data_IF_172942356573
#
_entry.id   IF_172942356573
#
_cell.length_a   1.000
_cell.length_b   1.000
_cell.length_c   1.000
_cell.angle_alpha   90.00
_cell.angle_beta   90.00
_cell.angle_gamma   90.00
#
_symmetry.space_group_name_H-M   'P 1'
#
loop_
_entity.id
_entity.type
_entity.pdbx_description
1 polymer ?
#
# COMPACT_ATOMS: atom_id res chain seq x y z
N UNK A 1 22.00 -1.77 17.07
CA UNK A 1 21.19 -1.89 15.61
C UNK A 1 20.57 -0.19 15.40
N UNK A 2 19.71 0.46 16.59
CA UNK A 2 19.54 1.88 16.63
C UNK A 2 20.09 2.73 15.38
N UNK A 3 21.72 3.21 15.79
CA UNK A 3 22.61 3.98 15.10
C UNK A 3 22.92 3.73 14.14
N UNK A 4 22.79 2.94 13.13
CA UNK A 4 22.47 2.49 11.27
C UNK A 4 21.62 2.74 10.92
N UNK A 5 20.15 2.95 11.36
CA UNK A 5 19.10 3.33 10.85
C UNK A 5 18.76 4.41 11.02
N UNK A 6 18.92 5.13 12.58
CA UNK A 6 19.45 6.98 11.92
C UNK A 6 20.72 7.37 10.93
N UNK A 7 21.77 6.88 11.20
CA UNK A 7 22.27 6.96 9.86
C UNK A 7 21.79 6.95 8.53
N UNK A 8 21.08 5.87 8.84
CA UNK A 8 20.48 5.83 7.32
C UNK A 8 19.41 6.43 7.07
N UNK A 9 18.42 6.91 8.03
CA UNK A 9 17.70 8.00 8.33
C UNK A 9 18.08 9.56 7.55
N UNK A 10 18.93 10.14 8.81
CA UNK A 10 20.15 11.10 8.24
C UNK A 10 19.82 11.46 6.57
N UNK A 11 20.68 9.99 6.12
CA UNK A 11 21.19 10.49 4.68
C UNK A 11 20.00 10.27 3.70
N UNK A 12 18.71 9.42 3.65
CA UNK A 12 17.37 10.16 3.13
C UNK A 12 16.89 11.32 2.99
N UNK A 13 17.07 11.91 4.36
CA UNK A 13 16.50 13.28 4.80
C UNK A 13 17.38 13.68 4.02
N UNK A 14 18.53 13.60 3.79
CA UNK A 14 19.60 14.95 3.32
C UNK A 14 19.48 14.58 1.76
N UNK A 15 18.64 13.38 1.17
CA UNK A 15 19.03 13.00 -0.08
C UNK A 15 19.88 12.58 -0.87
N UNK A 16 21.27 11.80 -0.14
CA UNK A 16 22.51 10.88 0.00
C UNK A 16 21.90 9.24 -0.88
N UNK A 17 22.31 9.43 -2.46
CA UNK A 17 21.57 8.69 -2.91
C UNK A 17 22.23 7.07 -2.90
N UNK A 18 22.54 7.03 -1.37
CA UNK A 18 23.46 5.25 -1.31
C UNK A 18 22.69 4.98 0.15
N UNK A 19 22.14 5.95 0.71
CA UNK A 19 21.20 6.22 1.91
C UNK A 19 19.77 5.77 1.25
N UNK A 20 19.30 6.60 0.45
CA UNK A 20 17.80 6.21 -0.70
C UNK A 20 17.82 4.56 -1.06
N UNK A 21 19.26 4.43 -1.72
CA UNK A 21 19.05 2.96 -2.29
C UNK A 21 19.15 2.05 -1.55
N UNK A 22 19.87 1.96 -0.24
CA UNK A 22 19.87 0.90 0.70
C UNK A 22 18.73 1.47 1.64
N UNK A 23 18.08 2.70 1.74
CA UNK A 23 16.52 2.47 2.46
C UNK A 23 15.39 1.63 1.30
N UNK A 24 15.55 1.94 0.34
CA UNK A 24 14.91 1.27 -0.43
C UNK A 24 14.74 0.04 -0.77
N UNK A 25 16.52 -0.57 -0.49
CA UNK A 25 16.16 -2.16 -0.69
C UNK A 25 15.80 -2.84 0.39
N UNK A 26 15.75 -2.49 1.55
CA UNK A 26 15.24 -2.77 2.93
C UNK A 26 14.08 -2.48 3.19
N UNK A 27 12.98 -1.59 2.35
CA UNK A 27 11.70 -1.64 2.70
C UNK A 27 10.88 -2.66 1.61
N UNK A 28 12.18 -3.00 0.28
CA UNK A 28 11.96 -3.69 -0.43
C UNK A 28 12.09 -5.42 -0.11
N UNK A 29 12.92 -5.78 0.89
CA UNK A 29 13.31 -6.64 1.03
C UNK A 29 12.49 -8.11 1.58
N UNK A 30 12.70 -8.65 1.42
CA UNK A 30 11.47 -10.46 1.79
C UNK A 30 11.72 -11.16 3.11
N UNK A 31 13.03 -10.42 3.67
CA UNK A 31 13.89 -11.15 4.59
C UNK A 31 12.84 -10.58 5.59
N UNK A 32 12.67 -11.95 6.80
CA UNK A 32 12.02 -11.73 8.23
C UNK A 32 12.46 -10.64 8.88
N UNK A 33 14.21 -11.12 9.27
CA UNK A 33 14.95 -10.38 9.67
C UNK A 33 15.42 -8.73 9.65
N UNK A 34 14.90 -8.25 8.01
CA UNK A 34 14.23 -6.52 7.43
C UNK A 34 13.85 -5.96 8.34
N UNK A 35 12.33 -6.58 8.06
CA UNK A 35 11.68 -6.32 8.25
C UNK A 35 10.84 -5.11 9.50
N UNK A 36 11.78 -5.62 10.85
CA UNK A 36 12.15 -4.87 12.40
C UNK A 36 12.42 -3.77 11.52
N UNK A 37 13.91 -3.55 11.10
CA UNK A 37 14.78 -2.68 10.64
C UNK A 37 13.97 -1.38 9.65
N UNK A 38 12.81 -2.25 8.87
CA UNK A 38 12.38 -1.33 7.57
C UNK A 38 11.59 -0.30 8.60
N UNK A 39 10.63 -1.44 9.24
CA UNK A 39 9.58 -0.25 10.09
C UNK A 39 10.16 0.74 11.27
N UNK A 40 11.17 0.22 11.72
CA UNK A 40 12.05 1.59 12.62
C UNK A 40 12.63 2.92 11.53
N UNK A 41 12.78 2.51 10.27
CA UNK A 41 13.40 3.43 9.50
C UNK A 41 12.48 3.80 8.97
N UNK A 42 11.19 3.62 8.55
CA UNK A 42 9.93 4.37 8.25
C UNK A 42 9.30 5.04 9.04
N UNK A 43 9.54 4.72 10.38
CA UNK A 43 8.62 5.27 11.73
C UNK A 43 9.50 6.50 12.10
N UNK A 44 10.73 6.64 11.95
CA UNK A 44 11.69 7.91 11.90
C UNK A 44 11.58 9.28 11.20
N UNK A 45 10.84 8.12 9.80
CA UNK A 45 11.42 9.25 8.75
C UNK A 45 9.89 9.92 8.45
N UNK A 46 8.63 9.48 9.14
CA UNK A 46 7.59 10.02 8.99
C UNK A 46 7.35 11.15 10.48
N UNK A 47 8.36 11.19 11.35
CA UNK A 47 8.34 12.18 12.57
C UNK A 47 8.36 13.70 11.86
N UNK A 48 9.45 13.74 10.97
CA UNK A 48 9.99 15.35 10.30
C UNK A 48 9.88 15.68 8.76
N UNK A 49 9.25 15.47 8.03
CA UNK A 49 9.18 15.87 6.87
C UNK A 49 7.54 16.10 6.19
N UNK A 50 7.84 17.56 5.79
CA UNK A 50 6.54 17.87 4.69
C UNK A 50 6.81 17.09 3.18
N UNK A 51 5.45 16.96 3.35
CA UNK A 51 5.62 15.33 1.73
C UNK A 51 5.81 15.73 0.85
N UNK A 52 6.75 15.47 -0.07
CA UNK A 52 6.97 15.02 -1.34
C UNK A 52 5.24 14.93 -2.06
N UNK A 53 5.20 15.94 -3.29
CA UNK A 53 3.70 15.54 -3.87
C UNK A 53 4.04 14.33 -4.68
N UNK A 54 3.04 13.26 -4.81
CA UNK A 54 2.94 12.17 -5.23
C UNK A 54 2.11 12.02 -6.59
N UNK A 55 3.14 11.93 -7.52
CA UNK A 55 2.24 11.69 -9.10
C UNK A 55 2.45 10.83 -9.41
N UNK A 56 1.28 9.31 -9.54
CA UNK A 56 0.90 8.23 -9.92
C UNK A 56 0.94 8.25 -11.83
N UNK A 57 1.59 7.38 -12.38
CA UNK A 57 2.08 7.74 -14.11
C UNK A 57 1.37 6.56 -14.64
N UNK A 58 0.25 6.19 -15.30
CA UNK A 58 -0.35 4.78 -15.52
C UNK A 58 -0.89 5.03 -17.01
N UNK A 59 -0.76 3.43 -17.55
CA UNK A 59 -1.81 4.00 -18.95
C UNK A 59 -0.86 2.79 -19.64
N UNK A 60 -1.79 2.04 -21.15
CA UNK A 60 -0.74 0.95 -21.68
C UNK A 60 0.55 1.12 -21.95
N UNK A 61 1.06 -0.48 -22.27
CA UNK A 61 2.23 -0.30 -22.63
C UNK A 61 2.59 0.05 -23.99
N UNK A 62 3.62 1.42 -24.10
CA UNK A 62 4.08 1.67 -25.35
C UNK A 62 3.47 2.92 -25.34
N UNK A 63 2.20 3.90 -24.76
CA UNK A 63 1.66 5.27 -25.00
C UNK A 63 2.52 5.77 -24.80
N UNK A 64 4.07 5.75 -24.14
CA UNK A 64 5.19 6.64 -24.16
C UNK A 64 5.27 7.65 -22.66
N UNK A 65 4.61 6.76 -21.52
CA UNK A 65 4.86 6.78 -19.87
C UNK A 65 6.11 7.10 -19.53
N UNK A 66 7.04 6.97 -20.44
CA UNK A 66 8.87 6.75 -19.30
C UNK A 66 9.07 7.82 -20.55
N UNK A 67 8.94 8.10 -21.94
CA UNK A 67 9.25 9.03 -22.19
C UNK A 67 8.83 10.82 -22.03
N UNK A 68 7.38 10.33 -21.74
CA UNK A 68 6.45 11.51 -20.95
C UNK A 68 7.36 12.05 -19.41
N UNK A 69 7.50 11.48 -18.70
CA UNK A 69 8.12 11.39 -17.23
C UNK A 69 9.20 11.98 -17.61
N UNK A 70 10.43 11.57 -18.29
CA UNK A 70 11.88 11.96 -18.91
C UNK A 70 11.71 13.67 -18.81
N UNK A 71 10.73 13.93 -19.96
CA UNK A 71 10.27 15.49 -20.26
C UNK A 71 9.44 16.37 -19.57
N UNK A 72 8.90 15.39 -18.54
CA UNK A 72 8.05 16.55 -17.37
C UNK A 72 9.02 16.57 -16.46
N UNK A 73 9.89 15.76 -16.26
CA UNK A 73 11.11 15.51 -15.11
C UNK A 73 12.47 16.41 -15.34
N UNK A 74 12.52 16.91 -16.66
CA UNK A 74 13.43 17.96 -17.10
C UNK A 74 13.08 19.13 -17.30
N UNK A 75 11.52 19.49 -17.07
CA UNK A 75 10.95 20.56 -16.84
C UNK A 75 10.93 21.28 -15.54
N UNK A 76 10.71 20.23 -14.72
CA UNK A 76 10.48 20.33 -13.47
C UNK A 76 11.95 20.67 -12.58
N UNK A 77 13.27 20.05 -13.08
CA UNK A 77 14.37 20.64 -13.03
C UNK A 77 14.83 21.65 -13.13
N UNK A 78 14.48 22.30 -14.71
CA UNK A 78 15.01 23.36 -14.82
C UNK A 78 13.90 24.47 -14.13
N UNK A 79 12.48 24.11 -13.74
CA UNK A 79 12.27 24.60 -12.36
C UNK A 79 12.67 25.19 -11.59
N UNK A 80 13.88 24.64 -10.93
CA UNK A 80 14.65 24.29 -9.98
C UNK A 80 13.64 22.86 -8.71
N UNK A 81 13.48 22.30 -9.31
CA UNK A 81 12.06 21.69 -8.54
C UNK A 81 13.28 19.79 -8.23
N UNK A 82 13.05 19.33 -7.15
CA UNK A 82 13.98 17.81 -7.08
C UNK A 82 12.90 16.69 -7.57
N UNK A 83 12.97 15.87 -8.38
CA UNK A 83 12.04 14.51 -8.38
C UNK A 83 12.88 13.74 -8.48
N UNK A 84 11.70 12.74 -7.90
CA UNK A 84 12.15 11.26 -7.41
C UNK A 84 11.32 10.18 -8.36
N UNK A 85 11.66 9.47 -9.38
CA UNK A 85 10.81 8.69 -9.89
C UNK A 85 10.88 6.92 -9.36
N UNK A 86 10.21 6.34 -8.55
CA UNK A 86 9.90 5.26 -8.41
C UNK A 86 9.42 4.61 -10.03
N UNK A 87 9.76 3.40 -10.62
CA UNK A 87 9.10 2.98 -11.73
C UNK A 87 9.18 1.34 -11.79
N UNK A 88 7.59 1.04 -11.24
CA UNK A 88 6.80 -0.19 -11.32
C UNK A 88 7.51 -1.19 -12.67
N UNK A 89 8.31 -2.36 -12.20
CA UNK A 89 8.68 -3.00 -13.15
C UNK A 89 8.53 -4.59 -12.88
N UNK A 90 7.84 -5.62 -13.80
CA UNK A 90 7.68 -6.48 -13.40
C UNK A 90 8.82 -7.41 -12.65
N UNK A 91 8.46 -8.50 -11.95
CA UNK A 91 9.09 -9.09 -11.30
C UNK A 91 9.98 -10.12 -11.78
N UNK A 92 11.12 -10.29 -12.03
CA UNK A 92 11.89 -11.77 -12.28
C UNK A 92 11.57 -12.85 -11.18
N UNK A 93 11.27 -13.79 -12.25
CA UNK A 93 10.99 -14.88 -11.22
C UNK A 93 12.32 -15.90 -11.16
N UNK A 94 13.44 -15.16 -11.16
CA UNK A 94 14.18 -16.27 -11.22
C UNK A 94 15.61 -15.51 -9.62
N UNK A 95 15.20 -14.31 -9.98
CA UNK A 95 16.20 -13.09 -8.74
C UNK A 95 15.30 -12.24 -7.51
N UNK A 96 13.70 -12.59 -7.96
CA UNK A 96 12.71 -11.62 -7.28
C UNK A 96 13.22 -9.82 -7.68
N UNK A 97 14.53 -9.47 -8.09
CA UNK A 97 14.46 -8.25 -8.79
C UNK A 97 13.68 -7.23 -10.03
N UNK A 98 13.84 -6.75 -10.59
CA UNK A 98 13.18 -5.91 -11.44
C UNK A 98 13.75 -6.80 -12.75
N UNK A 99 12.85 -7.29 -13.73
CA UNK A 99 13.14 -7.61 -15.01
C UNK A 99 13.83 -7.05 -15.79
N UNK A 100 13.15 -5.90 -16.15
CA UNK A 100 13.67 -5.17 -17.37
C UNK A 100 14.91 -3.93 -16.63
N UNK A 101 14.81 -3.78 -15.07
CA UNK A 101 16.15 -3.31 -15.06
C UNK A 101 16.73 -1.72 -15.53
N UNK A 102 15.64 -1.20 -16.60
CA UNK A 102 16.32 -0.73 -17.90
C UNK A 102 16.56 0.82 -17.51
N UNK A 103 17.43 1.33 -17.09
CA UNK A 103 17.77 2.56 -16.57
C UNK A 103 17.96 3.16 -18.26
N UNK A 104 17.92 2.57 -18.44
CA UNK A 104 18.30 3.66 -20.58
C UNK A 104 16.66 4.56 -20.54
N UNK A 105 15.45 4.29 -20.04
CA UNK A 105 14.34 4.63 -20.61
C UNK A 105 14.10 6.23 -19.99
N UNK A 106 14.69 6.57 -19.54
CA UNK A 106 14.78 8.34 -18.68
C UNK A 106 16.52 8.66 -18.73
N UNK A 107 17.05 8.29 -19.76
CA UNK A 107 18.86 8.64 -19.46
C UNK A 107 19.47 10.00 -19.39
N UNK A 108 18.84 11.01 -20.05
CA UNK A 108 19.19 12.75 -19.73
C UNK A 108 18.46 12.97 -18.39
N UNK A 109 17.33 12.47 -18.17
CA UNK A 109 16.60 12.85 -16.46
C UNK A 109 17.19 12.30 -15.45
N UNK A 110 18.01 10.94 -15.50
CA UNK A 110 18.48 10.35 -14.93
C UNK A 110 20.24 11.04 -14.25
N UNK A 111 20.79 11.96 -15.19
CA UNK A 111 21.90 12.29 -14.94
C UNK A 111 21.89 13.96 -13.85
N UNK A 112 20.60 14.01 -14.54
CA UNK A 112 20.27 15.96 -13.75
C UNK A 112 20.61 15.81 -12.06
N UNK A 113 21.59 16.97 -11.59
CA UNK A 113 21.34 17.59 -9.85
C UNK A 113 20.00 17.46 -9.51
N UNK A 114 19.94 16.86 -8.38
CA UNK A 114 18.00 16.43 -8.27
C UNK A 114 17.33 15.59 -8.48
N UNK A 115 17.64 14.74 -8.90
CA UNK A 115 16.98 13.90 -9.59
C UNK A 115 17.24 12.18 -9.00
N UNK A 116 16.65 11.55 -8.63
CA UNK A 116 16.28 10.11 -8.31
C UNK A 116 15.94 9.09 -9.04
N UNK A 117 16.02 7.81 -9.48
CA UNK A 117 15.83 6.78 -10.52
C UNK A 117 15.88 5.86 -9.59
N UNK A 118 14.68 4.78 -9.43
CA UNK A 118 14.54 3.76 -8.60
C UNK A 118 13.29 2.82 -9.66
N UNK A 119 13.98 1.32 -10.51
CA UNK A 119 12.89 0.52 -10.39
C UNK A 119 12.74 -0.67 -9.54
N UNK A 120 11.57 -0.27 -9.09
CA UNK A 120 11.00 -1.84 -8.27
C UNK A 120 10.34 -2.68 -9.04
N UNK A 121 10.49 -3.68 -8.18
CA UNK A 121 9.79 -5.18 -8.54
C UNK A 121 8.45 -4.82 -8.25
N UNK A 122 7.42 -5.36 -9.30
CA UNK A 122 5.58 -5.45 -8.38
C UNK A 122 5.73 -6.47 -7.46
N UNK A 123 6.41 -6.91 -6.31
CA UNK A 123 5.74 -7.72 -5.79
C UNK A 123 5.78 -9.25 -6.09
N UNK A 124 5.17 -10.13 -4.78
CA UNK A 124 4.98 -11.46 -4.46
C UNK A 124 3.93 -11.94 -5.90
N UNK A 125 3.82 -11.63 -6.62
CA UNK A 125 3.14 -13.05 -7.73
C UNK A 125 1.82 -12.84 -7.97
N UNK A 126 0.77 -11.42 -7.12
CA UNK A 126 -0.18 -11.59 -7.25
C UNK A 126 -0.89 -10.47 -8.16
N UNK A 127 0.47 -9.44 -8.85
CA UNK A 127 -0.12 -8.44 -9.92
C UNK A 127 -0.53 -7.41 -9.10
N UNK A 128 -0.92 -6.76 -7.70
CA UNK A 128 -1.42 -5.80 -6.80
C UNK A 128 0.10 -5.53 -6.61
N UNK A 129 0.22 -3.70 -6.34
CA UNK A 129 1.06 -3.30 -5.41
C UNK A 129 0.77 -3.05 -3.72
N UNK A 130 1.75 -4.35 -3.52
CA UNK A 130 1.84 -4.25 -1.91
C UNK A 130 2.57 -3.09 -1.12
N UNK A 131 2.24 -3.50 0.38
CA UNK A 131 2.50 -2.52 1.50
C UNK A 131 4.20 -1.80 1.12
N UNK A 132 4.75 -3.03 0.56
CA UNK A 132 6.12 -2.45 -0.27
C UNK A 132 6.71 -1.06 -0.34
N UNK A 133 5.46 -0.96 -1.70
CA UNK A 133 4.91 0.26 -2.28
C UNK A 133 5.01 1.47 -1.32
N UNK A 134 4.19 1.64 -0.40
CA UNK A 134 3.48 2.44 0.46
C UNK A 134 4.52 2.91 1.10
N UNK A 135 5.31 1.95 1.95
CA UNK A 135 7.04 2.32 2.55
C UNK A 135 8.26 2.82 1.69
N UNK A 136 8.13 2.42 0.13
CA UNK A 136 9.33 2.87 -0.72
C UNK A 136 9.04 4.25 -0.89
N UNK A 137 7.31 4.86 -1.07
CA UNK A 137 7.10 6.17 -1.49
C UNK A 137 7.16 6.89 -0.39
N UNK A 138 6.83 6.21 0.91
CA UNK A 138 6.98 7.32 2.67
C UNK A 138 8.69 7.04 2.30
N UNK A 139 9.64 6.16 2.32
CA UNK A 139 10.99 6.72 2.35
C UNK A 139 11.44 8.10 1.19
N UNK A 140 11.03 8.26 0.20
CA UNK A 140 11.15 8.70 -0.93
C UNK A 140 10.53 10.20 -0.55
N UNK A 141 9.44 9.88 -0.36
CA UNK A 141 8.30 11.30 0.12
C UNK A 141 8.94 12.21 1.50
N UNK A 142 9.66 11.45 2.40
CA UNK A 142 10.59 12.27 3.69
C UNK A 142 11.59 12.61 2.84
N UNK A 143 12.39 12.42 1.58
CA UNK A 143 13.70 12.72 1.48
C UNK A 143 13.42 14.61 1.01
N UNK A 144 14.04 14.96 0.09
CA UNK A 144 14.42 16.49 -0.12
C UNK A 144 13.80 17.09 -1.37
N UNK A 145 12.70 15.59 -2.02
CA UNK A 145 12.39 15.63 -2.64
C UNK A 145 10.57 16.42 -3.20
N UNK A 146 10.75 17.79 -3.79
CA UNK A 146 9.28 18.87 -4.26
C UNK A 146 8.15 17.55 -4.99
N UNK A 147 8.57 16.48 -5.82
CA UNK A 147 8.27 15.67 -6.33
C UNK A 147 8.17 14.07 -6.06
N UNK A 148 7.51 13.15 -6.19
CA UNK A 148 7.84 11.65 -6.19
C UNK A 148 6.75 11.44 -7.22
N UNK A 149 7.26 10.28 -8.54
CA UNK A 149 6.79 9.94 -9.25
C UNK A 149 6.33 8.95 -9.28
N UNK A 150 5.54 7.85 -9.29
CA UNK A 150 5.30 6.62 -9.14
C UNK A 150 4.78 6.00 -10.88
N UNK A 151 5.41 5.50 -11.88
CA UNK A 151 5.47 4.91 -12.87
C UNK A 151 4.89 3.01 -12.95
N UNK A 152 4.01 2.59 -13.60
CA UNK A 152 3.01 1.54 -13.29
C UNK A 152 3.85 0.82 -14.69
N UNK A 153 4.08 -0.27 -14.99
CA UNK A 153 4.11 -1.37 -15.96
C UNK A 153 3.03 -1.11 -16.92
N UNK A 154 2.18 -0.56 -16.78
CA UNK A 154 0.84 -0.52 -17.78
C UNK A 154 0.35 -2.20 -18.06
N UNK A 155 0.30 -3.37 -17.26
CA UNK A 155 -0.28 -4.68 -17.46
C UNK A 155 -1.85 -4.62 -16.96
N UNK A 156 -2.34 -3.35 -16.58
CA UNK A 156 -3.72 -3.64 -16.30
C UNK A 156 -4.45 -3.90 -14.76
N UNK A 157 -3.14 -4.64 -13.98
CA UNK A 157 -3.61 -5.14 -12.40
C UNK A 157 -3.00 -4.07 -11.74
N UNK A 158 -1.52 -3.61 -11.29
CA UNK A 158 -1.07 -3.03 -10.38
C UNK A 158 -1.69 -1.06 -10.69
N UNK A 159 -2.79 -1.31 -11.52
CA UNK A 159 -3.11 0.59 -12.09
C UNK A 159 -3.96 1.13 -11.14
N UNK A 160 -4.97 0.19 -10.44
CA UNK A 160 -6.10 0.65 -9.51
C UNK A 160 -5.14 1.02 -7.91
N UNK A 161 -4.66 0.17 -7.67
CA UNK A 161 -3.85 -0.19 -6.63
C UNK A 161 -2.89 1.37 -6.32
N UNK A 162 -2.21 2.33 -7.65
CA UNK A 162 -1.86 3.48 -7.64
C UNK A 162 -2.11 4.60 -6.90
N UNK A 163 -3.81 4.38 -7.38
CA UNK A 163 -4.65 5.55 -6.75
C UNK A 163 -4.95 6.40 -5.66
N UNK A 164 -4.83 5.08 -4.33
CA UNK A 164 -4.96 5.37 -3.54
C UNK A 164 -3.40 5.32 -2.77
N UNK A 165 -2.24 5.54 -3.54
CA UNK A 165 -1.42 6.22 -2.95
C UNK A 165 -0.57 6.93 -3.50
N UNK A 166 -1.10 8.11 -4.01
CA UNK A 166 -0.60 8.96 -4.82
C UNK A 166 -1.72 10.03 -4.44
N UNK A 167 -1.34 11.63 -4.69
CA UNK A 167 -1.91 12.56 -4.76
C UNK A 167 -3.17 13.05 -5.90
N UNK A 168 -1.94 12.65 -6.79
CA UNK A 168 -2.69 13.20 -8.68
C UNK A 168 -2.26 11.86 -9.16
N UNK A 169 -3.83 11.48 -10.16
CA UNK A 169 -3.11 10.20 -10.82
C UNK A 169 -3.46 10.37 -12.09
N UNK A 170 -2.59 10.09 -12.87
CA UNK A 170 -2.47 10.69 -14.26
C UNK A 170 -2.72 9.59 -15.21
N UNK A 171 -3.19 9.64 -15.99
CA UNK A 171 -3.94 8.37 -16.87
C UNK A 171 -3.36 8.89 -19.06
N UNK A 172 -2.16 8.08 -19.29
CA UNK A 172 -1.58 8.40 -20.54
C UNK A 172 -1.99 7.22 -21.62
N UNK A 173 -2.76 7.75 -22.89
CA UNK A 173 -3.09 7.04 -23.75
C UNK A 173 -2.51 7.80 -25.09
N UNK A 174 -3.10 6.41 -25.86
CA UNK A 174 -2.30 6.92 -27.32
C UNK A 174 -3.24 7.88 -28.06
N UNK A 175 -3.14 8.40 -29.21
CA UNK A 175 -4.20 8.89 -30.14
C UNK A 175 -5.07 7.50 -30.74
N UNK A 176 -6.28 7.61 -30.93
CA UNK A 176 -6.94 6.39 -31.33
C UNK A 176 -7.07 5.69 -30.39
N UNK A 177 -6.90 5.37 -29.11
CA UNK A 177 -6.64 3.90 -28.14
C UNK A 177 -7.96 3.93 -27.60
N UNK A 178 -9.63 4.24 -28.58
CA UNK A 178 -10.27 4.40 -27.40
C UNK A 178 -11.18 2.50 -27.03
N UNK A 179 -10.27 1.56 -27.89
CA UNK A 179 -10.43 0.20 -27.72
C UNK A 179 -9.72 -0.26 -26.81
N UNK A 180 -8.18 0.27 -26.39
CA UNK A 180 -7.51 -0.07 -25.24
C UNK A 180 -8.25 -0.02 -23.95
N UNK A 181 -9.20 0.93 -23.72
CA UNK A 181 -9.77 1.47 -22.29
C UNK A 181 -11.00 0.71 -22.63
N UNK A 182 -11.37 -0.03 -23.37
CA UNK A 182 -12.37 -1.12 -22.91
C UNK A 182 -11.71 -2.39 -21.93
N UNK A 183 -10.71 -2.60 -22.79
CA UNK A 183 -9.54 -3.62 -21.45
C UNK A 183 -9.21 -2.96 -20.70
N UNK A 184 -8.99 -1.74 -20.22
CA UNK A 184 -8.52 -1.10 -18.71
C UNK A 184 -9.78 -1.43 -17.78
N UNK A 185 -10.08 -1.86 -16.85
CA UNK A 185 -11.28 -2.37 -16.00
C UNK A 185 -11.53 -1.14 -15.61
N UNK A 186 -13.17 -0.22 -15.64
CA UNK A 186 -13.88 0.53 -15.42
C UNK A 186 -13.45 1.60 -14.48
N UNK A 187 -12.41 1.23 -13.43
CA UNK A 187 -12.17 1.55 -12.40
C UNK A 187 -10.71 2.62 -12.65
N UNK A 188 -9.93 2.23 -13.80
CA UNK A 188 -8.70 3.27 -13.30
C UNK A 188 -8.85 4.61 -14.25
N UNK A 189 -9.68 4.69 -15.28
CA UNK A 189 -10.12 5.97 -15.72
C UNK A 189 -10.99 6.95 -14.34
N UNK A 190 -11.82 5.89 -13.79
CA UNK A 190 -13.01 6.80 -13.11
C UNK A 190 -12.19 7.06 -11.79
N UNK A 191 -10.80 6.67 -11.46
CA UNK A 191 -10.15 6.94 -10.47
C UNK A 191 -8.84 8.33 -10.92
N UNK A 192 -8.52 8.38 -12.53
CA UNK A 192 -7.78 9.22 -12.59
C UNK A 192 -8.10 10.73 -12.38
N UNK A 193 -7.41 11.58 -12.11
CA UNK A 193 -7.36 12.83 -12.29
C UNK A 193 -7.13 13.98 -13.74
N UNK A 194 -5.90 12.61 -13.83
CA UNK A 194 -6.30 13.83 -15.54
C UNK A 194 -5.49 12.57 -16.71
N UNK A 195 -6.35 13.28 -17.42
CA UNK A 195 -6.39 12.01 -19.03
C UNK A 195 -5.42 12.96 -19.84
N UNK A 196 -4.33 12.37 -20.38
CA UNK A 196 -3.29 12.49 -21.10
C UNK A 196 -3.52 12.09 -22.78
N UNK A 197 -3.59 12.33 -23.25
CA UNK A 197 -3.22 11.91 -25.02
C UNK A 197 -2.38 12.30 -25.38
N UNK A 198 -0.98 11.23 -25.55
CA UNK A 198 -0.17 11.96 -25.65
C UNK A 198 0.48 11.11 -27.15
N UNK A 199 1.57 11.42 -27.63
CA UNK A 199 1.54 11.21 -28.80
C UNK A 199 0.97 12.42 -30.07
N UNK A 200 0.87 13.62 -30.01
CA UNK A 200 0.39 14.31 -30.61
C UNK A 200 1.26 15.46 -31.66
N UNK A 201 1.83 14.43 -32.24
CA UNK A 201 3.14 14.66 -32.99
C UNK A 201 3.04 14.44 -34.39
N UNK A 202 3.44 15.20 -35.45
CA UNK A 202 3.73 14.34 -36.70
C UNK A 202 1.93 14.47 -37.52
N UNK A 203 1.42 13.26 -37.93
CA UNK A 203 0.08 12.94 -38.30
C UNK A 203 -0.47 12.55 -37.54
N UNK A 204 -0.35 12.55 -36.20
CA UNK A 204 -1.55 11.75 -35.16
C UNK A 204 -1.69 13.15 -34.76
N UNK A 205 -1.57 13.87 -34.37
CA UNK A 205 -1.92 15.70 -34.23
C UNK A 205 -3.06 15.47 -34.39
N UNK A 206 -3.76 15.37 -35.10
CA UNK A 206 -5.16 16.21 -35.61
C UNK A 206 -5.78 14.72 -34.61
N UNK A 207 -5.66 13.22 -34.70
CA UNK A 207 -6.37 12.09 -34.05
C UNK A 207 -6.00 12.32 -32.71
N UNK A 208 -5.03 12.67 -31.99
CA UNK A 208 -5.04 12.91 -30.83
C UNK A 208 -6.19 13.65 -30.12
N UNK A 209 -6.10 15.14 -30.70
CA UNK A 209 -7.18 16.12 -30.73
C UNK A 209 -7.95 15.97 -30.47
N UNK A 210 -8.61 14.83 -31.38
CA UNK A 210 -10.59 14.58 -31.76
C UNK A 210 -10.48 13.20 -30.68
N UNK A 211 -9.32 12.45 -30.29
CA UNK A 211 -9.58 11.55 -28.79
C UNK A 211 -9.79 12.25 -27.84
N UNK A 212 -8.95 13.45 -27.17
CA UNK A 212 -8.67 14.11 -26.74
C UNK A 212 -10.23 14.79 -26.01
N UNK A 213 -10.81 15.18 -27.19
CA UNK A 213 -12.29 15.91 -27.36
C UNK A 213 -13.11 14.84 -26.93
N UNK A 214 -12.96 13.44 -27.24
CA UNK A 214 -14.36 12.63 -26.89
C UNK A 214 -14.25 12.56 -25.41
N UNK A 215 -12.77 12.04 -25.11
CA UNK A 215 -12.89 11.94 -23.79
C UNK A 215 -13.35 12.86 -22.86
N UNK A 216 -13.13 14.11 -23.46
CA UNK A 216 -13.87 15.40 -22.62
C UNK A 216 -15.10 15.07 -21.97
N UNK A 217 -15.62 14.90 -23.88
CA UNK A 217 -17.21 14.37 -23.78
C UNK A 217 -17.77 13.49 -22.76
N UNK A 218 -16.92 12.64 -22.74
CA UNK A 218 -17.34 11.55 -21.99
C UNK A 218 -17.13 11.53 -20.34
N UNK A 219 -16.52 12.59 -19.91
CA UNK A 219 -16.65 13.11 -18.30
C UNK A 219 -17.31 14.56 -18.32
N UNK A 220 -18.12 14.65 -16.92
CA UNK A 220 -18.44 15.63 -16.41
C UNK A 220 -17.91 17.05 -16.58
N UNK A 221 -19.14 17.98 -16.82
CA UNK A 221 -18.63 19.34 -17.34
C UNK A 221 -17.62 19.97 -16.58
N UNK A 222 -17.04 19.62 -14.99
CA UNK A 222 -16.48 20.16 -14.08
C UNK A 222 -15.10 19.28 -14.26
N UNK A 223 -15.05 18.01 -15.14
CA UNK A 223 -13.76 17.34 -15.21
C UNK A 223 -13.40 17.82 -16.64
N UNK A 224 -13.99 18.42 -17.55
CA UNK A 224 -13.33 18.62 -18.87
C UNK A 224 -11.81 19.21 -18.89
N UNK A 225 -11.67 20.34 -18.11
CA UNK A 225 -10.39 20.73 -18.23
C UNK A 225 -8.96 19.13 -17.40
N UNK A 226 -9.82 18.42 -17.31
CA UNK A 226 -8.85 17.26 -16.86
C UNK A 226 -8.36 15.88 -18.23
N UNK A 227 -8.63 16.59 -19.08
CA UNK A 227 -8.26 15.31 -20.51
C UNK A 227 -7.07 16.77 -21.05
N UNK A 228 -6.17 16.48 -21.68
CA UNK A 228 -5.46 17.39 -22.25
C UNK A 228 -4.81 16.66 -23.17
N UNK A 229 -4.22 17.06 -24.33
CA UNK A 229 -3.12 16.31 -25.57
C UNK A 229 -1.95 16.93 -25.49
N UNK A 230 -0.67 16.25 -25.46
CA UNK A 230 0.50 16.63 -25.73
C UNK A 230 1.52 16.03 -26.84
N UNK A 231 2.89 16.23 -26.71
CA UNK A 231 3.88 15.29 -27.65
C UNK A 231 5.29 15.15 -26.77
N UNK A 232 5.27 13.98 -25.70
CA UNK A 232 6.31 13.75 -25.17
C UNK A 232 7.74 13.96 -25.91
N UNK A 233 7.47 13.67 -27.52
CA UNK A 233 8.57 13.33 -28.35
C UNK A 233 8.86 15.21 -28.34
N UNK A 234 7.93 15.88 -28.96
CA UNK A 234 8.19 17.08 -29.40
C UNK A 234 8.26 18.41 -28.40
N UNK A 235 7.86 18.21 -27.28
CA UNK A 235 7.77 18.93 -26.01
C UNK A 235 6.38 19.69 -26.27
N UNK A 236 5.36 19.11 -27.26
CA UNK A 236 4.00 19.90 -27.20
C UNK A 236 3.25 20.38 -25.98
N UNK A 237 2.94 20.86 -25.66
CA UNK A 237 1.34 20.82 -24.45
C UNK A 237 2.22 20.44 -23.34
N UNK A 238 3.53 20.26 -23.24
CA UNK A 238 4.21 19.84 -21.29
C UNK A 238 4.04 20.46 -20.60
N UNK A 239 4.20 22.23 -21.20
CA UNK A 239 4.65 23.14 -20.03
C UNK A 239 2.93 23.44 -19.28
N UNK A 240 1.81 23.11 -20.22
CA UNK A 240 0.46 23.38 -19.84
C UNK A 240 0.30 22.07 -19.03
N UNK A 241 0.43 21.11 -19.51
CA UNK A 241 0.64 19.44 -18.61
C UNK A 241 1.08 19.61 -16.93
N UNK A 242 2.34 20.49 -17.37
CA UNK A 242 3.10 20.26 -15.43
C UNK A 242 2.28 21.54 -14.80
N UNK A 243 2.30 22.56 -15.45
CA UNK A 243 0.84 23.37 -14.94
C UNK A 243 0.04 22.80 -13.94
N UNK A 244 -1.06 21.96 -14.69
CA UNK A 244 -1.83 21.41 -14.34
C UNK A 244 -1.73 20.41 -13.57
N UNK A 245 -0.46 19.46 -13.19
CA UNK A 245 0.24 18.57 -12.03
C UNK A 245 0.08 19.40 -11.48
N UNK A 246 0.68 20.41 -11.05
CA UNK A 246 1.19 21.23 -10.14
C UNK A 246 -0.11 21.42 -9.23
N UNK A 247 -0.94 21.91 -10.12
CA UNK A 247 -2.76 23.24 -9.69
C UNK A 247 -2.62 21.58 -9.00
N UNK A 248 -3.07 20.63 -9.16
CA UNK A 248 -4.06 19.39 -8.86
C UNK A 248 -2.75 18.98 -7.88
N UNK A 249 -1.71 18.88 -7.54
CA UNK A 249 -1.10 18.41 -6.64
C UNK A 249 -0.92 19.15 -5.09
N UNK A 250 -1.64 20.50 -5.31
CA UNK A 250 -1.51 22.05 -4.18
C UNK A 250 -2.62 22.23 -4.10
N UNK A 251 -3.93 21.79 -4.75
CA UNK A 251 -5.44 21.36 -4.38
C UNK A 251 -5.79 20.24 -3.90
N UNK A 252 -5.22 19.16 -3.80
CA UNK A 252 -5.25 17.78 -3.28
C UNK A 252 -5.89 17.51 -2.04
N UNK A 253 -6.69 17.43 -1.32
CA UNK A 253 -6.38 17.13 0.01
C UNK A 253 -5.04 16.45 0.47
N UNK A 254 -4.38 17.05 1.59
CA UNK A 254 -3.39 15.96 2.17
C UNK A 254 -3.76 14.86 2.75
N UNK A 255 -4.02 13.61 1.21
CA UNK A 255 -4.39 12.59 1.20
C UNK A 255 -3.09 11.28 2.57
N UNK A 256 -1.89 11.69 2.56
CA UNK A 256 -0.77 11.66 2.77
C UNK A 256 -1.36 11.72 5.15
N UNK A 257 -1.87 13.45 5.30
CA UNK A 257 -2.35 13.51 6.57
C UNK A 257 -4.14 12.87 6.62
N UNK A 258 -4.29 12.49 5.50
CA UNK A 258 -5.64 11.55 6.27
C UNK A 258 -5.37 10.19 6.30
N UNK A 259 -4.08 9.40 6.02
CA UNK A 259 -3.30 7.94 5.85
C UNK A 259 -2.93 8.37 7.47
N UNK A 260 -2.37 9.33 7.65
CA UNK A 260 -1.38 9.39 9.00
C UNK A 260 -2.44 9.61 10.07
N UNK A 261 -3.56 10.35 10.00
CA UNK A 261 -4.58 10.44 10.65
C UNK A 261 -5.60 9.22 10.94
N UNK A 262 -5.34 8.12 9.96
CA UNK A 262 -5.98 6.79 10.54
C UNK A 262 -5.05 5.96 11.03
N UNK A 263 -3.68 6.06 10.91
CA UNK A 263 -3.04 5.04 11.31
C UNK A 263 -2.08 6.29 12.67
N UNK A 264 -2.65 7.50 13.36
CA UNK A 264 -1.69 8.19 14.00
C UNK A 264 -3.06 8.46 14.94
N UNK A 265 -4.24 7.78 15.36
CA UNK A 265 -5.06 8.33 15.87
C UNK A 265 -4.77 7.63 16.97
N UNK A 266 -3.63 7.80 18.04
CA UNK A 266 -3.76 7.57 19.17
C UNK A 266 -4.56 7.53 20.38
N UNK A 267 -5.88 7.61 19.64
CA UNK A 267 -7.26 7.58 20.77
C UNK A 267 -7.97 6.31 20.81
N UNK A 268 -7.09 5.18 20.63
CA UNK A 268 -7.70 3.99 20.89
C UNK A 268 -8.24 3.48 19.39
N UNK A 269 -8.46 3.97 18.76
CA UNK A 269 -8.84 3.53 17.26
C UNK A 269 -8.66 2.34 17.05
N UNK A 270 -9.81 1.83 16.10
CA UNK A 270 -9.81 -0.14 15.75
C UNK A 270 -8.83 0.35 13.96
N UNK A 271 -7.83 -0.05 14.63
CA UNK A 271 -6.67 -0.50 13.58
C UNK A 271 -7.07 -1.52 12.32
N UNK A 272 -6.16 -2.42 11.86
CA UNK A 272 -6.51 -3.50 10.74
C UNK A 272 -7.20 -4.89 11.29
N UNK A 273 -7.66 -5.44 10.11
CA UNK A 273 -8.07 -7.30 11.11
C UNK A 273 -7.13 -7.89 10.87
N UNK A 274 -6.32 -8.34 12.09
CA UNK A 274 -5.50 -9.17 12.25
C UNK A 274 -5.57 -10.16 11.88
N UNK A 275 -6.26 -11.29 12.13
CA UNK A 275 -7.20 -12.57 11.98
C UNK A 275 -8.72 -12.58 12.10
N UNK A 276 -9.62 -13.77 11.34
CA UNK A 276 -10.49 -14.64 11.82
C UNK A 276 -10.46 -16.06 12.61
N UNK A 277 -10.84 -15.73 13.79
CA UNK A 277 -10.63 -16.90 14.34
C UNK A 277 -11.81 -17.87 13.97
N UNK A 278 -11.47 -19.57 13.85
CA UNK A 278 -12.63 -20.12 13.56
C UNK A 278 -12.19 -21.37 14.59
N UNK A 279 -13.03 -21.65 15.22
CA UNK A 279 -13.25 -23.28 16.56
C UNK A 279 -13.42 -23.67 15.00
N UNK A 280 -12.63 -25.45 15.34
CA UNK A 280 -12.79 -26.36 14.75
C UNK A 280 -12.79 -27.85 15.93
N UNK A 281 -13.48 -28.68 15.74
CA UNK A 281 -13.28 -29.58 16.59
C UNK A 281 -11.84 -30.83 15.95
N UNK A 282 -11.20 -30.50 15.21
CA UNK A 282 -9.95 -31.20 14.57
C UNK A 282 -8.97 -30.06 13.21
N UNK A 283 -8.38 -29.66 13.96
CA UNK A 283 -7.46 -28.46 13.57
C UNK A 283 -6.68 -29.16 12.50
N UNK A 284 -6.75 -30.81 12.64
CA UNK A 284 -5.64 -30.92 11.20
C UNK A 284 -6.23 -31.50 10.21
N UNK A 285 -7.48 -31.99 9.79
CA UNK A 285 -8.33 -31.80 8.76
C UNK A 285 -9.04 -30.19 8.43
N UNK A 286 -9.00 -29.55 9.20
CA UNK A 286 -9.27 -28.24 8.93
C UNK A 286 -8.17 -27.94 8.25
N UNK A 287 -7.24 -27.61 8.96
CA UNK A 287 -5.75 -27.44 8.19
C UNK A 287 -5.32 -27.93 6.42
N UNK A 288 -6.20 -29.07 6.40
CA UNK A 288 -5.46 -29.69 5.37
C UNK A 288 -6.54 -29.59 4.37
N UNK A 289 -8.06 -28.93 4.73
CA UNK A 289 -8.74 -28.61 3.36
C UNK A 289 -8.05 -27.27 3.12
N UNK A 290 -7.67 -26.13 3.88
CA UNK A 290 -7.48 -24.84 3.14
C UNK A 290 -5.75 -24.84 2.60
N UNK A 291 -4.85 -25.96 3.07
CA UNK A 291 -4.07 -26.59 2.50
C UNK A 291 -4.07 -27.08 1.25
N UNK A 292 -4.58 -28.30 1.03
CA UNK A 292 -4.60 -29.57 -0.09
C UNK A 292 -6.52 -29.09 -1.11
N UNK A 293 -7.09 -28.11 -0.35
CA UNK A 293 -8.22 -28.19 -1.38
C UNK A 293 -8.31 -26.37 -2.16
N UNK A 294 -7.65 -25.76 -0.88
CA UNK A 294 -7.44 -24.04 -1.32
C UNK A 294 -6.25 -23.59 -1.82
N UNK A 295 -5.46 -24.26 -1.72
CA UNK A 295 -3.96 -23.74 -1.97
C UNK A 295 -3.17 -22.94 -1.40
N UNK A 296 -3.64 -22.68 0.08
CA UNK A 296 -3.18 -21.55 1.01
C UNK A 296 -2.19 -22.24 1.41
N UNK A 297 -1.26 -21.39 1.86
CA UNK A 297 0.22 -21.44 2.86
C UNK A 297 -0.67 -21.80 4.56
N UNK A 298 -0.52 -22.75 5.22
CA UNK A 298 -0.90 -23.23 6.37
C UNK A 298 0.30 -23.54 7.09
N UNK A 299 0.18 -23.20 8.74
CA UNK A 299 1.21 -23.17 9.54
C UNK A 299 1.33 -25.07 10.63
N UNK A 300 2.25 -25.31 10.62
CA UNK A 300 2.00 -26.47 11.73
C UNK A 300 1.17 -26.54 13.16
N UNK A 301 0.57 -27.04 13.65
CA UNK A 301 -0.26 -26.55 14.66
C UNK A 301 0.91 -27.05 15.53
N UNK A 302 0.63 -25.40 16.88
CA UNK A 302 0.86 -25.09 17.95
C UNK A 302 0.28 -25.07 19.27
N UNK A 303 0.52 -26.16 19.92
CA UNK A 303 -0.34 -26.44 21.08
C UNK A 303 -0.39 -24.60 22.34
N UNK A 304 -0.74 -24.57 22.61
CA UNK A 304 -0.97 -23.56 23.61
C UNK A 304 -1.39 -23.62 24.75
N UNK A 305 -0.96 -24.27 25.59
CA UNK A 305 -1.76 -24.54 27.07
C UNK A 305 -2.08 -24.07 27.96
N UNK A 306 -1.17 -22.81 27.94
CA UNK A 306 -1.90 -21.58 28.77
C UNK A 306 -3.19 -20.83 28.47
N UNK A 307 -3.22 -21.13 27.54
CA UNK A 307 -4.67 -20.54 26.39
C UNK A 307 -5.95 -21.45 25.89
N UNK A 308 -5.49 -22.64 26.41
CA UNK A 308 -6.35 -24.00 26.23
C UNK A 308 -6.86 -24.06 24.94
N UNK A 309 -5.29 -23.87 23.84
CA UNK A 309 -6.02 -24.09 22.54
C UNK A 309 -4.98 -24.96 22.13
N UNK A 310 -4.83 -25.55 20.84
CA UNK A 310 -3.82 -25.75 19.32
C UNK A 310 -4.38 -25.10 18.43
N UNK A 311 -3.85 -24.48 18.20
CA UNK A 311 -3.45 -22.77 16.77
C UNK A 311 -2.85 -23.41 15.95
N UNK A 312 -3.84 -23.20 14.62
CA UNK A 312 -3.17 -23.33 13.44
C UNK A 312 -3.24 -22.56 12.48
N UNK A 313 -2.21 -21.27 11.76
CA UNK A 313 -2.38 -20.18 10.82
C UNK A 313 -2.60 -20.42 9.86
N UNK A 314 -3.78 -19.79 8.89
CA UNK A 314 -3.81 -20.40 7.36
C UNK A 314 -3.45 -18.86 6.91
N UNK A 315 -2.09 -18.89 6.21
CA UNK A 315 -1.81 -17.45 5.79
C UNK A 315 -2.84 -16.88 4.57
N UNK A 316 -3.16 -15.47 4.22
CA UNK A 316 -3.93 -14.84 3.20
C UNK A 316 -3.15 -13.59 2.78
N UNK A 317 -3.13 -13.37 1.81
CA UNK A 317 -2.73 -12.19 1.56
C UNK A 317 -3.10 -10.40 2.16
N UNK A 318 -4.41 -10.80 2.83
CA UNK A 318 -4.40 -9.28 3.17
C UNK A 318 -4.42 -9.46 5.21
N UNK A 319 -4.58 -10.86 5.40
CA UNK A 319 -5.37 -11.05 7.32
C UNK A 319 -5.14 -12.50 7.32
N UNK A 320 -5.20 -13.69 8.57
CA UNK A 320 -4.89 -14.60 8.58
C UNK A 320 -6.13 -15.47 9.08
N UNK A 321 -6.21 -16.59 8.96
CA UNK A 321 -7.66 -17.53 9.40
C UNK A 321 -6.67 -17.82 10.67
N UNK A 322 -7.16 -17.97 11.63
CA UNK A 322 -6.78 -18.79 13.03
C UNK A 322 -7.70 -19.74 13.40
N UNK A 323 -6.95 -20.97 12.80
CA UNK A 323 -7.88 -22.68 14.21
C UNK A 323 -7.66 -22.89 14.95
N UNK A 324 -8.85 -22.93 15.92
CA UNK A 324 -8.54 -22.89 17.09
C UNK A 324 -9.29 -24.59 17.28
N UNK A 325 -8.22 -25.32 18.29
CA UNK A 325 -9.50 -26.31 18.61
C UNK A 325 -8.96 -27.05 20.23
N UNK A 326 -9.97 -27.56 20.98
CA UNK A 326 -9.91 -26.74 22.46
C UNK A 326 -8.68 -28.03 23.13
N UNK A 327 -8.32 -27.57 23.55
CA UNK A 327 -6.81 -28.44 24.56
C UNK A 327 -7.30 -28.27 26.21
N UNK A 328 -7.58 -29.29 26.09
CA UNK A 328 -7.96 -29.74 27.63
C UNK A 328 -9.42 -29.15 27.86
N UNK A 329 -9.85 -29.51 29.05
CA UNK A 329 -11.31 -29.71 29.34
C UNK A 329 -11.65 -28.53 29.94
N UNK A 330 -10.94 -27.43 30.25
CA UNK A 330 -11.86 -26.35 30.30
C UNK A 330 -10.78 -25.11 29.20
N UNK A 331 -10.69 -25.22 28.13
CA UNK A 331 -10.79 -25.04 27.40
C UNK A 331 -11.57 -23.79 26.83
N UNK A 332 -11.10 -22.55 26.40
CA UNK A 332 -12.40 -21.10 26.31
C UNK A 332 -13.28 -21.32 25.31
N UNK A 333 -12.88 -21.73 24.32
CA UNK A 333 -13.86 -22.48 23.27
C UNK A 333 -14.50 -23.59 23.34
N UNK A 334 -14.32 -24.66 24.22
CA UNK A 334 -15.32 -25.96 24.38
C UNK A 334 -16.70 -25.84 24.74
N UNK A 335 -17.08 -24.45 24.70
CA UNK A 335 -18.45 -23.82 25.25
C UNK A 335 -19.04 -23.86 23.97
N UNK A 336 -18.18 -23.40 22.88
CA UNK A 336 -18.69 -22.89 21.46
C UNK A 336 -18.85 -23.81 20.93
N UNK A 337 -17.89 -24.74 21.18
CA UNK A 337 -17.59 -26.20 20.27
C UNK A 337 -19.36 -27.10 20.78
N UNK A 338 -19.43 -27.00 21.81
CA UNK A 338 -20.42 -27.76 22.94
C UNK A 338 -21.90 -27.53 22.25
N UNK A 339 -22.27 -26.09 21.60
CA UNK A 339 -23.22 -25.41 20.82
C UNK A 339 -23.05 -25.35 19.36
N UNK A 340 -22.23 -25.02 18.62
CA UNK A 340 -21.80 -25.38 16.93
C UNK A 340 -20.80 -26.61 17.15
N UNK A 341 -21.48 -27.83 17.01
CA UNK A 341 -20.54 -28.81 16.79
C UNK A 341 -19.76 -29.15 15.77
N UNK A 342 -20.33 -28.35 14.28
CA UNK A 342 -19.51 -28.19 13.34
C UNK A 342 -18.01 -27.49 13.19
N UNK A 343 -17.83 -26.81 14.41
CA UNK A 343 -16.95 -25.31 14.67
C UNK A 343 -18.31 -24.44 13.75
N UNK A 344 -17.34 -23.41 13.41
CA UNK A 344 -17.74 -21.95 12.92
C UNK A 344 -17.06 -20.93 13.60
N UNK A 345 -16.99 -19.59 13.00
CA UNK A 345 -15.97 -18.69 13.67
C UNK A 345 -16.50 -18.17 14.85
N UNK A 346 -14.96 -17.72 15.40
CA UNK A 346 -15.55 -18.12 17.13
C UNK A 346 -15.71 -16.11 17.44
N UNK A 347 -14.21 -15.32 16.49
CA UNK A 347 -14.16 -13.83 16.66
C UNK A 347 -13.66 -13.47 15.70
N UNK A 348 -13.74 -12.23 15.98
CA UNK A 348 -12.74 -11.59 14.93
C UNK A 348 -11.52 -10.83 15.76
N UNK A 349 -10.44 -10.41 15.43
CA UNK A 349 -9.36 -9.72 16.27
C UNK A 349 -8.78 -8.40 15.60
N UNK A 350 -9.15 -7.49 16.11
CA UNK A 350 -8.45 -6.06 15.42
C UNK A 350 -7.55 -5.69 16.28
N UNK A 351 -6.66 -5.50 15.17
CA UNK A 351 -5.60 -4.74 16.02
C UNK A 351 -5.98 -2.82 16.86
N UNK A 352 -5.15 -2.36 17.76
CA UNK A 352 -5.17 -1.10 18.16
C UNK A 352 -3.55 -0.72 18.46
N UNK A 353 -3.57 0.64 18.55
CA UNK A 353 -2.25 1.17 18.90
C UNK A 353 -1.72 0.97 20.61
N UNK A 354 -2.75 1.02 21.16
CA UNK A 354 -3.10 1.67 22.76
C UNK A 354 -3.93 0.78 23.41
N UNK A 355 -4.03 -0.30 24.03
CA UNK A 355 -4.95 -1.45 24.30
C UNK A 355 -5.60 -0.60 25.63
N UNK A 356 -5.53 0.38 26.37
CA UNK A 356 -5.89 0.70 27.50
C UNK A 356 -6.62 1.71 27.14
N UNK A 357 -5.91 2.54 26.03
CA UNK A 357 -6.96 3.88 25.57
C UNK A 357 -8.02 3.17 24.71
N UNK A 358 -7.75 2.17 23.84
CA UNK A 358 -9.28 1.54 23.70
C UNK A 358 -10.05 0.75 24.38
N UNK A 359 -9.82 0.85 25.77
CA UNK A 359 -10.29 0.06 26.78
C UNK A 359 -11.22 1.10 26.79
N UNK A 360 -10.45 2.26 27.42
CA UNK A 360 -10.86 3.31 28.52
C UNK A 360 -12.35 4.13 27.23
N UNK A 361 -12.29 4.11 25.96
CA UNK A 361 -12.63 4.74 24.96
C UNK A 361 -14.35 3.68 24.72
N UNK A 362 -14.16 2.21 24.70
CA UNK A 362 -15.42 1.65 24.82
C UNK A 362 -15.69 1.18 25.58
N UNK A 363 -15.29 1.86 27.18
CA UNK A 363 -15.82 1.76 28.16
C UNK A 363 -16.43 3.08 28.29
N UNK A 364 -16.13 4.22 27.88
CA UNK A 364 -17.52 5.31 28.05
C UNK A 364 -18.02 5.15 26.91
N UNK A 365 -18.04 4.74 25.87
CA UNK A 365 -19.73 4.30 25.02
C UNK A 365 -20.09 3.29 25.78
N UNK A 366 -20.11 2.85 26.77
CA UNK A 366 -21.28 1.46 27.41
C UNK A 366 -20.89 0.30 26.98
N UNK A 367 -19.63 0.03 25.95
CA UNK A 367 -19.38 -1.52 25.74
C UNK A 367 -18.72 -2.35 26.66
N UNK A 368 -19.60 -3.55 26.74
CA UNK A 368 -19.06 -4.63 27.85
C UNK A 368 -17.62 -5.02 27.23
N UNK A 369 -16.84 -5.34 27.97
CA UNK A 369 -15.55 -5.83 27.80
C UNK A 369 -15.91 -7.36 29.00
N UNK A 370 -15.25 -8.29 28.46
CA UNK A 370 -15.04 -9.95 29.14
C UNK A 370 -14.37 -9.58 29.88
N UNK A 371 -14.62 -10.63 30.88
CA UNK A 371 -13.66 -10.70 32.12
C UNK A 371 -14.15 -9.41 32.98
N UNK A 372 -12.33 -8.67 33.34
CA UNK A 372 -12.16 -7.91 34.57
C UNK A 372 -12.40 -6.54 33.92
N UNK A 373 -11.86 -6.97 32.65
CA UNK A 373 -11.95 -5.47 31.65
C UNK A 373 -10.16 -5.18 31.44
N UNK A 374 -9.14 -5.80 32.50
CA UNK A 374 -8.19 -5.83 32.05
C UNK A 374 -7.40 -6.55 31.47
N UNK A 375 -6.47 -6.04 30.03
CA UNK A 375 -6.07 -6.85 28.80
C UNK A 375 -4.97 -8.07 30.18
N UNK A 376 -5.69 -9.45 28.94
CA UNK A 376 -4.48 -10.42 29.15
C UNK A 376 -3.33 -10.87 27.93
N UNK A 377 -2.67 -11.33 27.51
CA UNK A 377 -1.44 -11.97 26.88
C UNK A 377 -2.19 -12.76 26.48
N UNK A 378 -2.61 -12.37 24.76
CA UNK A 378 -3.16 -13.65 23.82
C UNK A 378 -1.88 -14.58 23.76
N UNK A 379 -2.37 -15.50 22.51
CA UNK A 379 -1.96 -16.74 21.73
C UNK A 379 -0.32 -15.98 20.76
N UNK A 380 -0.52 -14.42 20.31
CA UNK A 380 0.76 -14.19 19.93
C UNK A 380 1.69 -13.16 20.98
N UNK A 381 1.41 -13.73 22.09
CA UNK A 381 2.03 -12.64 23.21
C UNK A 381 1.93 -11.29 23.51
N UNK A 382 1.05 -10.60 23.00
CA UNK A 382 0.73 -9.08 22.74
C UNK A 382 -0.51 -9.00 23.77
N UNK A 383 -0.95 -8.14 24.33
CA UNK A 383 -2.24 -7.70 25.07
C UNK A 383 -3.73 -7.67 24.29
N UNK A 384 -4.45 -8.07 25.23
CA UNK A 384 -5.77 -8.53 24.42
C UNK A 384 -6.90 -8.24 24.70
N UNK A 385 -8.08 -7.64 24.45
CA UNK A 385 -9.20 -7.50 25.57
C UNK A 385 -10.62 -8.28 24.36
N UNK A 386 -11.74 -8.57 24.68
CA UNK A 386 -12.55 -9.15 24.33
C UNK A 386 -13.79 -8.77 24.68
N UNK A 387 -14.83 -7.93 23.47
CA UNK A 387 -15.45 -7.13 23.86
C UNK A 387 -17.11 -7.63 23.48
N UNK A 388 -17.82 -7.99 24.77
CA UNK A 388 -19.13 -8.45 24.63
C UNK A 388 -20.13 -8.63 23.53
N UNK A 389 -20.06 -9.88 22.99
CA UNK A 389 -20.90 -9.76 21.62
C UNK A 389 -22.19 -9.18 21.49
N UNK A 390 -23.04 -9.41 22.57
CA UNK A 390 -24.54 -8.07 22.78
C UNK A 390 -24.17 -6.92 22.72
N UNK A 391 -23.10 -6.31 22.75
CA UNK A 391 -22.72 -4.54 22.30
C UNK A 391 -22.17 -4.67 20.69
N UNK A 392 -21.58 -5.86 20.33
CA UNK A 392 -21.07 -6.07 19.01
C UNK A 392 -22.14 -6.42 17.81
N UNK A 393 -23.49 -6.32 17.87
CA UNK A 393 -23.95 -6.85 16.73
C UNK A 393 -23.99 -8.68 16.80
N UNK A 394 -23.92 -9.42 18.11
CA UNK A 394 -23.46 -10.96 17.93
C UNK A 394 -22.16 -11.42 17.32
N UNK A 395 -21.40 -10.04 17.58
CA UNK A 395 -20.02 -10.94 16.70
C UNK A 395 -19.14 -10.71 18.53
N UNK A 396 -18.18 -11.47 18.46
CA UNK A 396 -17.35 -11.47 19.51
C UNK A 396 -16.13 -10.93 18.28
N UNK A 397 -15.32 -9.48 19.60
CA UNK A 397 -14.63 -8.67 18.96
C UNK A 397 -13.45 -9.01 20.01
N UNK A 398 -12.08 -9.10 19.44
CA UNK A 398 -10.75 -8.85 20.19
C UNK A 398 -10.22 -8.18 19.32
N UNK A 399 -9.58 -7.51 20.62
CA UNK A 399 -8.81 -5.70 20.15
C UNK A 399 -7.48 -6.51 21.10
N UNK A 400 -6.36 -6.43 19.89
CA UNK A 400 -5.13 -7.04 19.90
C UNK A 400 -4.11 -5.46 19.51
N UNK A 401 -3.14 -5.45 21.13
CA UNK A 401 -2.53 -4.25 21.03
C UNK A 401 -1.13 -4.51 19.86
N UNK A 402 -0.70 -3.49 19.35
CA UNK A 402 0.05 -3.69 17.97
C UNK A 402 1.45 -3.45 19.05
N UNK A 403 2.20 -4.55 18.71
CA UNK A 403 3.82 -4.51 18.75
C UNK A 403 4.28 -3.72 19.22
N UNK A 404 4.38 -2.79 20.31
CA UNK A 404 5.12 -1.36 20.33
C UNK A 404 6.64 -1.79 20.45
N UNK A 405 7.23 -0.57 20.15
CA UNK A 405 8.90 -1.17 18.95
C UNK A 405 9.67 -0.86 20.65
N UNK A 406 9.06 -0.69 21.52
CA UNK A 406 9.86 -0.89 22.63
C UNK A 406 9.72 -1.93 23.95
N UNK A 407 10.23 -3.40 23.67
CA UNK A 407 10.63 -3.76 24.84
C UNK A 407 11.07 -5.31 24.17
N UNK A 408 12.81 -5.40 24.93
CA UNK A 408 13.93 -6.03 24.85
C UNK A 408 14.53 -7.06 23.85
#
# INVERSE_FOLDING_TARGET
MSGRIETLADGVLAGDRRSLARALTLVESERDVDRSAARELVERLQAGSSPARRIGITGPPGVGKSTLIEQLGLRLVEAGKRVCVLAIDPTSARTGGSILGDKTRMAELARKAGVFIRPSPTGDGSGALGGRTREALAVLGSGPFDYVVLETAGSGQADTDVADMVDVLVLVLAPGGGDELQGMKRGVRELSDLIVVNKADGETRQLARSTASDYARSVPAAGRDAVVSCSALEGTGLDELAERIADLADSAPDRQAAEQATDRDASGAIGRLNHVALATADVEQAAAFYRDVLGAEVSEPKPLPEHGVTTVFVRLPNTALELLEPLGEDSPIGGFLKRATSGGMHHICCEVDDILAARDRVREQGVRILGDGEPSIGAHGLPVLFLHPKDCFGVLIELEERASVESV
#
